data_IF_464264977399
#
_entry.id   IF_464264977399
#
_cell.length_a   1.000
_cell.length_b   1.000
_cell.length_c   1.000
_cell.angle_alpha   90.00
_cell.angle_beta   90.00
_cell.angle_gamma   90.00
#
_symmetry.space_group_name_H-M   'P 1'
#
loop_
_entity.id
_entity.type
_entity.pdbx_description
1 polymer ?
#
# COMPACT_ATOMS: atom_id res chain seq x y z
N UNK A 1 27.61 53.58 64.70
CA UNK A 1 27.91 51.93 65.13
C UNK A 1 26.63 51.26 63.86
N UNK A 2 27.27 50.91 63.17
CA UNK A 2 26.05 50.59 61.90
C UNK A 2 27.09 48.60 61.57
N UNK A 3 26.04 47.97 62.02
CA UNK A 3 26.60 46.86 61.56
C UNK A 3 25.95 46.16 59.98
N UNK A 4 26.87 46.13 59.22
CA UNK A 4 26.60 45.66 58.03
C UNK A 4 26.47 44.17 57.75
N UNK A 5 25.45 43.65 57.29
CA UNK A 5 24.82 42.10 57.20
C UNK A 5 24.70 41.93 55.64
N UNK A 6 26.12 40.62 55.33
CA UNK A 6 26.71 40.22 54.37
C UNK A 6 25.96 39.28 53.85
N UNK A 7 24.69 39.44 53.14
CA UNK A 7 23.88 38.29 52.30
C UNK A 7 24.88 37.65 51.44
N UNK A 8 25.31 35.84 51.96
CA UNK A 8 25.33 35.14 51.12
C UNK A 8 24.36 34.48 50.21
N UNK A 9 24.91 34.30 48.76
CA UNK A 9 23.89 34.08 48.01
C UNK A 9 24.84 32.75 47.28
N UNK A 10 23.62 31.60 47.72
CA UNK A 10 23.90 30.49 47.47
C UNK A 10 24.05 29.94 46.05
N UNK A 11 24.50 29.79 44.80
CA UNK A 11 24.09 29.36 43.59
C UNK A 11 23.96 27.66 44.01
N UNK A 12 22.75 27.26 43.32
CA UNK A 12 22.53 26.03 43.41
C UNK A 12 22.40 25.63 41.74
N UNK A 13 23.32 25.40 41.36
CA UNK A 13 23.96 24.46 39.97
C UNK A 13 22.37 23.21 40.06
N UNK A 14 21.17 23.54 39.20
CA UNK A 14 20.94 22.47 38.29
C UNK A 14 21.78 21.91 37.23
N UNK A 15 21.85 20.65 37.92
CA UNK A 15 22.44 19.69 37.02
C UNK A 15 21.23 18.98 35.63
N UNK A 16 20.65 19.08 34.84
CA UNK A 16 19.59 18.61 34.04
C UNK A 16 20.83 17.61 33.66
N UNK A 17 19.98 16.66 34.47
CA UNK A 17 20.57 15.04 33.70
C UNK A 17 20.04 14.86 32.13
N UNK A 18 20.12 14.95 31.22
CA UNK A 18 19.53 14.55 30.30
C UNK A 18 19.29 13.07 30.21
N UNK A 19 18.19 12.88 29.96
CA UNK A 19 17.61 11.33 30.07
C UNK A 19 17.72 11.42 28.68
N UNK A 20 18.80 10.47 28.16
CA UNK A 20 18.41 9.42 27.30
C UNK A 20 17.16 8.98 26.91
N UNK A 21 16.36 9.02 26.37
CA UNK A 21 15.19 8.14 25.67
C UNK A 21 15.66 6.61 25.41
N UNK A 22 15.40 5.67 25.79
CA UNK A 22 15.64 4.36 25.37
C UNK A 22 16.01 4.28 23.55
N UNK A 23 16.49 4.00 22.75
CA UNK A 23 16.44 3.82 22.08
C UNK A 23 15.57 2.91 21.54
N UNK A 24 14.62 3.06 20.80
CA UNK A 24 13.06 2.17 21.01
C UNK A 24 13.35 0.45 20.64
N UNK A 25 13.49 -0.17 21.76
CA UNK A 25 13.20 -1.90 21.83
C UNK A 25 12.52 -2.23 20.32
N UNK A 26 13.42 -3.31 19.81
CA UNK A 26 12.57 -3.88 18.63
C UNK A 26 11.25 -4.92 19.63
N UNK A 27 9.85 -4.35 18.86
CA UNK A 27 8.62 -5.04 19.53
C UNK A 27 8.86 -6.15 19.77
N UNK A 28 9.45 -6.71 21.00
CA UNK A 28 9.44 -8.52 21.13
C UNK A 28 8.07 -9.04 20.47
N UNK A 29 8.57 -9.97 19.61
CA UNK A 29 7.70 -11.26 18.88
C UNK A 29 7.77 -10.76 17.27
N UNK A 30 8.45 -10.15 16.51
CA UNK A 30 7.98 -9.88 15.22
C UNK A 30 9.68 -9.94 14.76
N UNK A 31 9.30 -10.55 13.65
CA UNK A 31 10.69 -10.73 12.88
C UNK A 31 11.68 -9.68 12.34
N UNK A 32 12.84 -9.68 12.25
CA UNK A 32 13.67 -8.96 12.14
C UNK A 32 13.73 -7.94 10.83
N UNK A 33 13.75 -6.68 10.60
CA UNK A 33 13.43 -5.85 9.14
C UNK A 33 14.41 -7.15 7.87
N UNK A 34 15.42 -7.47 8.03
CA UNK A 34 16.22 -7.73 6.89
C UNK A 34 16.34 -9.39 6.90
N UNK A 35 15.48 -10.12 7.72
CA UNK A 35 15.79 -11.20 7.35
C UNK A 35 14.91 -12.16 6.14
N UNK A 36 15.77 -12.97 5.73
CA UNK A 36 15.46 -13.15 4.46
C UNK A 36 14.48 -14.28 4.89
N UNK A 37 13.46 -13.60 3.55
CA UNK A 37 11.94 -14.46 3.22
C UNK A 37 11.86 -15.40 2.78
N UNK A 38 10.50 -16.02 3.70
CA UNK A 38 10.41 -17.39 3.14
C UNK A 38 10.16 -17.89 1.48
N UNK A 39 10.33 -19.05 1.15
CA UNK A 39 9.65 -19.34 0.17
C UNK A 39 8.44 -19.49 -0.12
N UNK A 40 7.92 -18.99 -1.39
CA UNK A 40 6.62 -18.64 -1.83
C UNK A 40 5.83 -19.97 -1.28
N UNK A 41 4.80 -20.18 -0.69
CA UNK A 41 4.10 -21.14 -0.32
C UNK A 41 2.96 -21.77 -1.45
N UNK A 42 2.35 -20.48 -2.30
CA UNK A 42 1.84 -20.79 -3.53
C UNK A 42 2.22 -21.39 -4.73
N UNK A 43 1.56 -22.56 -5.20
CA UNK A 43 2.41 -23.11 -6.17
C UNK A 43 2.45 -22.29 -7.45
N UNK A 44 3.40 -22.48 -7.84
CA UNK A 44 3.94 -21.79 -9.23
C UNK A 44 3.37 -21.33 -10.54
N UNK A 45 2.36 -22.31 -10.76
CA UNK A 45 1.60 -22.67 -11.61
C UNK A 45 0.51 -21.07 -11.92
N UNK A 46 0.49 -21.18 -10.47
CA UNK A 46 -1.18 -20.01 -9.55
C UNK A 46 -0.21 -18.65 -9.66
N UNK A 47 1.10 -18.82 -9.45
CA UNK A 47 1.75 -17.60 -9.00
C UNK A 47 1.74 -16.46 -10.70
N UNK A 48 2.24 -18.00 -11.51
CA UNK A 48 2.76 -17.41 -13.26
C UNK A 48 1.24 -16.73 -13.54
N UNK A 49 -0.08 -17.30 -13.07
CA UNK A 49 -1.27 -17.49 -13.84
C UNK A 49 -1.76 -16.19 -13.36
N UNK A 50 -1.36 -15.62 -12.14
CA UNK A 50 -1.41 -13.92 -11.43
C UNK A 50 -1.42 -12.96 -12.60
N UNK A 51 -0.39 -13.51 -13.28
CA UNK A 51 -0.02 -12.03 -13.99
C UNK A 51 0.08 -11.85 -15.33
N UNK A 52 -0.45 -10.65 -15.48
CA UNK A 52 -0.81 -10.38 -17.02
C UNK A 52 -0.19 -9.28 -17.05
N UNK A 53 0.88 -9.06 -18.37
CA UNK A 53 1.92 -8.25 -19.00
C UNK A 53 1.14 -7.37 -19.86
N UNK A 54 1.21 -6.12 -20.72
CA UNK A 54 1.24 -5.83 -21.68
C UNK A 54 3.09 -6.20 -22.39
N UNK A 55 2.76 -6.59 -23.80
CA UNK A 55 3.26 -7.02 -24.31
C UNK A 55 5.02 -6.01 -24.70
N UNK A 56 4.78 -5.03 -24.55
CA UNK A 56 6.62 -4.12 -24.37
C UNK A 56 7.04 -3.99 -22.81
N UNK A 57 6.85 -4.58 -22.12
CA UNK A 57 7.62 -4.86 -21.02
C UNK A 57 8.93 -5.11 -20.88
N UNK A 58 8.99 -6.39 -21.43
CA UNK A 58 10.64 -6.39 -22.09
C UNK A 58 11.40 -5.38 -23.12
N UNK A 59 10.71 -4.62 -23.38
CA UNK A 59 11.40 -3.75 -23.83
C UNK A 59 11.07 -2.07 -23.67
N UNK A 60 11.00 -2.38 -22.29
CA UNK A 60 10.54 -1.11 -21.31
C UNK A 60 11.39 -0.09 -21.51
N UNK A 61 11.16 1.38 -22.08
CA UNK A 61 12.32 2.44 -22.29
C UNK A 61 11.98 3.34 -20.50
N UNK A 62 10.93 3.15 -19.79
CA UNK A 62 10.85 3.88 -18.62
C UNK A 62 10.36 2.83 -17.55
N UNK A 63 9.96 3.25 -16.23
CA UNK A 63 9.98 1.93 -15.07
C UNK A 63 8.48 1.36 -15.90
N UNK A 64 8.58 -0.04 -15.45
CA UNK A 64 7.03 -0.69 -15.79
C UNK A 64 6.26 -0.45 -14.58
N UNK A 65 5.21 -0.63 -14.74
CA UNK A 65 4.17 -0.21 -13.62
C UNK A 65 3.33 -2.17 -13.26
N UNK A 66 3.09 -2.19 -12.39
CA UNK A 66 2.67 -2.95 -11.55
C UNK A 66 1.35 -2.76 -11.24
N UNK A 67 -0.01 -2.82 -11.39
CA UNK A 67 -1.16 -2.67 -11.01
C UNK A 67 -1.54 -3.22 -10.16
N UNK A 68 -2.36 -2.78 -8.67
CA UNK A 68 -2.61 -3.70 -7.54
C UNK A 68 -4.12 -3.28 -7.31
N UNK A 69 -5.27 -3.99 -7.61
CA UNK A 69 -6.47 -3.16 -7.30
C UNK A 69 -6.77 -3.15 -5.98
N UNK A 70 -7.91 -2.52 -5.41
CA UNK A 70 -8.82 -3.15 -3.55
C UNK A 70 -9.45 -4.28 -3.89
N UNK A 71 -9.80 -4.01 -2.75
CA UNK A 71 -10.88 -5.11 -1.73
C UNK A 71 -12.10 -5.37 -2.77
N UNK A 72 -12.47 -6.34 -2.79
CA UNK A 72 -13.44 -7.66 -3.60
C UNK A 72 -13.61 -7.20 -5.12
N UNK A 73 -12.47 -6.53 -5.61
CA UNK A 73 -12.22 -6.21 -6.98
C UNK A 73 -11.08 -7.06 -8.08
N UNK A 74 -10.88 -7.23 -9.20
CA UNK A 74 -9.70 -7.64 -9.57
C UNK A 74 -9.28 -6.16 -10.59
N UNK A 75 -8.01 -6.17 -10.96
CA UNK A 75 -7.55 -5.07 -11.63
C UNK A 75 -8.27 -5.13 -13.23
N UNK A 76 -9.09 -5.86 -13.79
CA UNK A 76 -9.84 -5.68 -14.54
C UNK A 76 -11.12 -5.03 -14.53
N UNK A 77 -12.05 -5.31 -13.19
CA UNK A 77 -13.04 -4.56 -12.85
C UNK A 77 -12.57 -3.36 -12.85
N UNK A 78 -11.49 -3.12 -11.87
CA UNK A 78 -10.94 -1.74 -11.23
C UNK A 78 -10.40 -0.44 -12.12
N UNK A 79 -9.61 -1.11 -13.23
CA UNK A 79 -8.48 -0.50 -14.05
C UNK A 79 -8.79 -0.29 -15.39
N UNK A 80 -9.50 -1.37 -15.93
CA UNK A 80 -9.58 -1.47 -17.15
C UNK A 80 -10.30 -0.33 -18.56
N UNK A 81 -10.84 0.40 -17.41
CA UNK A 81 -11.47 1.71 -18.08
C UNK A 81 -10.71 2.86 -17.50
N UNK A 82 -9.91 2.61 -17.13
CA UNK A 82 -9.32 3.92 -15.85
C UNK A 82 -7.49 3.95 -16.71
N UNK A 83 -6.91 3.44 -15.39
CA UNK A 83 -5.69 3.16 -15.42
C UNK A 83 -4.87 2.10 -16.44
N UNK A 84 -5.35 1.20 -16.74
CA UNK A 84 -4.85 0.60 -18.15
C UNK A 84 -4.69 1.96 -19.23
N UNK A 85 -5.70 1.84 -19.68
CA UNK A 85 -5.78 2.89 -20.88
C UNK A 85 -4.94 4.05 -20.64
N UNK A 86 -4.64 4.76 -19.53
CA UNK A 86 -4.01 6.08 -19.24
C UNK A 86 -2.87 5.48 -18.77
N UNK A 87 -1.69 4.60 -18.55
CA UNK A 87 -0.45 4.41 -18.73
C UNK A 87 -0.50 3.86 -20.23
N UNK A 88 -1.38 3.09 -20.95
CA UNK A 88 -0.79 2.47 -22.29
C UNK A 88 -0.80 4.09 -22.75
N UNK A 89 -1.58 5.18 -22.97
CA UNK A 89 -1.33 6.53 -23.48
C UNK A 89 -0.37 6.95 -23.41
N UNK A 90 0.24 7.20 -21.78
CA UNK A 90 1.16 7.51 -21.33
C UNK A 90 2.56 6.81 -21.65
N UNK A 91 2.33 5.72 -22.73
CA UNK A 91 3.93 4.81 -23.01
C UNK A 91 4.54 4.53 -21.80
N UNK A 92 3.80 3.93 -20.94
CA UNK A 92 4.08 3.01 -19.52
C UNK A 92 4.13 1.52 -19.71
N UNK A 93 4.42 1.13 -20.29
CA UNK A 93 4.46 -0.67 -19.74
C UNK A 93 3.70 -0.92 -18.70
N UNK A 94 3.01 -1.79 -18.29
CA UNK A 94 2.39 -2.31 -17.17
C UNK A 94 2.32 -3.93 -16.92
N UNK A 95 2.21 -4.22 -15.75
CA UNK A 95 1.49 -6.03 -16.00
C UNK A 95 0.16 -5.52 -14.63
N UNK A 96 -0.52 -6.42 -14.21
CA UNK A 96 -1.59 -6.77 -13.16
C UNK A 96 -1.39 -7.59 -12.88
N UNK A 97 -1.38 -8.06 -11.74
CA UNK A 97 -1.24 -8.83 -10.59
C UNK A 97 -2.56 -9.45 -10.10
N UNK A 98 -3.44 -10.24 -9.95
CA UNK A 98 -4.91 -10.96 -9.77
C UNK A 98 -4.50 -12.41 -9.05
N UNK A 99 -5.26 -12.15 -7.80
CA UNK A 99 -5.27 -13.94 -7.51
C UNK A 99 -5.96 -14.63 -8.25
N UNK A 100 -5.60 -16.07 -8.95
CA UNK A 100 -6.46 -16.69 -9.68
C UNK A 100 -7.48 -17.18 -8.88
N UNK A 101 -8.76 -17.12 -8.91
CA UNK A 101 -9.86 -17.78 -8.21
C UNK A 101 -10.49 -18.72 -9.07
N UNK A 102 -11.40 -20.40 -8.93
CA UNK A 102 -12.06 -21.11 -9.90
C UNK A 102 -12.86 -20.11 -9.66
N UNK A 103 -13.33 -19.82 -8.88
CA UNK A 103 -15.09 -18.77 -8.73
C UNK A 103 -14.45 -17.08 -8.64
N UNK A 104 -15.38 -16.13 -9.39
CA UNK A 104 -14.76 -14.73 -9.68
C UNK A 104 -15.30 -14.04 -8.01
N UNK A 105 -15.76 -15.16 -6.83
CA UNK A 105 -16.34 -14.79 -6.03
C UNK A 105 -15.42 -14.11 -4.67
N UNK A 106 -13.80 -14.43 -4.99
CA UNK A 106 -12.63 -14.07 -3.81
C UNK A 106 -12.00 -12.80 -4.14
N UNK A 107 -12.32 -12.25 -5.04
CA UNK A 107 -11.66 -11.03 -5.80
C UNK A 107 -11.06 -10.31 -4.31
N UNK A 108 -9.34 -10.76 -4.08
CA UNK A 108 -9.03 -9.78 -2.82
C UNK A 108 -9.86 -9.78 -1.46
N UNK A 109 -10.73 -10.46 -1.50
CA UNK A 109 -11.15 -11.06 0.13
C UNK A 109 -10.44 -11.55 1.04
N UNK A 110 -10.11 -13.18 0.80
CA UNK A 110 -9.24 -13.54 1.17
C UNK A 110 -7.89 -13.06 1.71
N UNK A 111 -7.35 -14.18 2.78
CA UNK A 111 -5.97 -13.55 3.64
C UNK A 111 -4.53 -12.51 2.45
N UNK A 112 -4.75 -11.39 3.21
CA UNK A 112 -3.47 -10.36 2.50
C UNK A 112 -1.90 -10.85 2.69
N UNK A 113 -1.81 -11.78 3.84
CA UNK A 113 -0.54 -12.16 3.64
C UNK A 113 -0.36 -13.24 2.57
N UNK A 114 -1.40 -14.33 2.32
CA UNK A 114 -0.97 -14.86 1.07
C UNK A 114 -1.20 -14.37 -0.71
N UNK A 115 -2.05 -12.94 -1.07
CA UNK A 115 -1.95 -12.21 -1.75
C UNK A 115 -0.72 -11.60 -2.23
N UNK A 116 0.36 -11.27 -0.95
CA UNK A 116 1.68 -10.90 -0.82
C UNK A 116 2.59 -11.91 -1.68
N UNK A 117 2.26 -13.01 -1.52
CA UNK A 117 2.97 -14.17 -2.22
C UNK A 117 3.27 -13.48 -3.72
N UNK A 118 1.80 -13.17 -4.14
CA UNK A 118 1.56 -13.52 -5.67
C UNK A 118 2.31 -11.77 -5.86
N UNK A 119 2.20 -11.07 -5.33
CA UNK A 119 3.22 -9.19 -5.33
C UNK A 119 4.40 -10.08 -5.22
N UNK A 120 4.99 -10.87 -4.35
CA UNK A 120 6.68 -10.87 -4.34
C UNK A 120 6.74 -11.40 -5.85
N UNK A 121 5.94 -12.44 -6.33
CA UNK A 121 6.53 -13.07 -7.64
C UNK A 121 6.23 -12.14 -8.54
N UNK A 122 5.03 -11.36 -9.01
CA UNK A 122 5.21 -10.24 -9.88
C UNK A 122 6.32 -8.99 -9.84
N UNK A 123 6.56 -8.69 -8.56
CA UNK A 123 7.49 -7.51 -8.64
C UNK A 123 9.26 -8.36 -9.23
N UNK A 124 8.93 -9.91 -8.25
CA UNK A 124 10.38 -10.43 -9.01
C UNK A 124 10.51 -10.57 -10.53
N UNK A 125 9.38 -11.19 -11.01
CA UNK A 125 9.10 -11.76 -12.58
C UNK A 125 9.47 -10.70 -13.55
N UNK A 126 8.76 -9.30 -13.11
CA UNK A 126 8.46 -7.95 -14.11
C UNK A 126 10.28 -7.48 -13.95
N UNK A 127 10.82 -7.15 -12.84
CA UNK A 127 11.69 -7.00 -12.28
C UNK A 127 12.74 -7.88 -13.47
N UNK A 128 12.70 -9.11 -13.82
CA UNK A 128 13.80 -9.89 -14.39
C UNK A 128 13.46 -9.81 -15.75
N UNK A 129 11.72 -9.87 -16.59
CA UNK A 129 11.33 -9.43 -17.90
C UNK A 129 12.32 -8.19 -18.00
N UNK A 130 11.82 -7.00 -17.73
CA UNK A 130 12.12 -5.36 -17.18
C UNK A 130 13.86 -5.06 -17.47
N UNK A 131 14.37 -5.93 -16.81
CA UNK A 131 15.79 -5.84 -16.25
C UNK A 131 16.48 -4.64 -15.76
N UNK A 132 15.35 -3.87 -15.20
CA UNK A 132 15.13 -2.85 -14.54
C UNK A 132 14.16 -2.55 -13.71
N UNK A 133 14.28 -1.71 -12.27
CA UNK A 133 13.51 -1.57 -11.25
C UNK A 133 11.74 -1.18 -11.66
N UNK A 134 10.83 -1.60 -10.52
CA UNK A 134 9.82 -1.50 -11.00
C UNK A 134 8.56 -0.60 -10.31
N UNK A 135 7.85 0.06 -10.70
CA UNK A 135 6.93 0.83 -9.84
C UNK A 135 5.52 0.09 -9.52
N UNK A 136 5.09 0.12 -8.57
CA UNK A 136 3.65 -0.14 -7.79
C UNK A 136 2.53 0.98 -7.76
N UNK A 137 1.42 0.85 -8.99
CA UNK A 137 0.08 1.74 -8.21
C UNK A 137 -0.39 0.53 -7.90
N UNK A 138 -1.13 0.85 -6.40
CA UNK A 138 -2.12 -0.11 -5.73
C UNK A 138 -3.39 1.17 -4.92
N UNK A 139 -4.57 0.90 -4.89
CA UNK A 139 -5.66 1.66 -4.65
C UNK A 139 -6.01 0.58 -3.15
N UNK A 140 -6.04 1.42 -2.08
CA UNK A 140 -6.86 1.16 -1.20
C UNK A 140 -6.00 -0.40 -0.96
N UNK A 141 -6.51 -1.63 -0.51
CA UNK A 141 -5.67 -2.68 0.20
C UNK A 141 -4.67 -3.01 -0.83
N UNK A 142 -5.05 -2.21 -1.90
CA UNK A 142 -4.20 -3.09 -2.75
C UNK A 142 -2.37 -1.60 -2.96
N UNK A 143 -2.74 -0.71 -2.36
CA UNK A 143 -1.40 -0.13 -1.84
C UNK A 143 -0.58 -0.63 -0.64
N UNK A 144 -1.40 -1.42 0.09
CA UNK A 144 -0.76 -2.20 1.27
C UNK A 144 0.07 -3.20 1.35
N UNK A 145 -0.88 -4.26 0.12
CA UNK A 145 0.17 -5.27 0.16
C UNK A 145 1.66 -5.60 -0.45
N UNK A 146 1.95 -4.15 -1.28
CA UNK A 146 3.61 -3.68 -1.62
C UNK A 146 4.49 -4.02 -0.20
N UNK A 147 3.69 -3.05 0.69
CA UNK A 147 4.36 -3.07 2.11
C UNK A 147 4.55 -4.43 2.86
N UNK A 148 3.85 -5.23 2.36
CA UNK A 148 3.93 -6.47 3.18
C UNK A 148 5.11 -6.88 2.65
N UNK A 149 4.81 -7.41 1.42
CA UNK A 149 5.83 -8.09 0.22
C UNK A 149 7.61 -7.55 0.76
N UNK A 150 7.47 -6.10 1.03
CA UNK A 150 8.79 -4.85 0.85
C UNK A 150 9.16 -5.58 2.79
N UNK A 151 8.08 -6.06 4.05
CA UNK A 151 8.01 -6.27 4.84
C UNK A 151 9.30 -7.11 5.09
N UNK A 152 8.26 -8.16 4.54
CA UNK A 152 8.95 -10.01 4.85
C UNK A 152 9.76 -10.91 3.63
N UNK A 153 9.54 -9.97 2.46
CA UNK A 153 10.68 -10.15 1.44
C UNK A 153 11.74 -9.41 1.10
N UNK A 154 12.90 -9.01 1.72
CA UNK A 154 13.59 -7.86 1.78
C UNK A 154 14.18 -8.02 0.46
N UNK A 155 14.30 -9.10 -0.41
CA UNK A 155 15.18 -9.46 -1.54
C UNK A 155 14.19 -8.77 -2.55
N UNK A 156 13.30 -8.48 -2.62
CA UNK A 156 12.45 -7.39 -3.78
C UNK A 156 12.72 -6.08 -3.22
N UNK A 157 12.63 -5.47 -2.27
CA UNK A 157 13.03 -3.98 -2.37
C UNK A 157 13.96 -3.72 -3.12
N UNK A 158 15.38 -3.77 -3.83
CA UNK A 158 16.20 -3.28 -4.72
C UNK A 158 15.49 -3.57 -5.79
N UNK A 159 14.32 -4.08 -5.90
CA UNK A 159 13.39 -4.62 -7.26
C UNK A 159 12.48 -3.28 -7.66
N UNK A 160 12.10 -2.14 -6.81
CA UNK A 160 11.49 -1.59 -6.42
C UNK A 160 11.58 -0.10 -6.44
N UNK A 161 11.18 0.99 -7.30
CA UNK A 161 11.64 2.31 -7.74
C UNK A 161 10.56 2.88 -7.15
N UNK A 162 9.17 3.27 -6.94
CA UNK A 162 8.15 3.52 -6.72
C UNK A 162 6.86 2.47 -5.90
N UNK A 163 6.10 2.98 -5.41
CA UNK A 163 5.09 2.86 -4.37
C UNK A 163 4.05 3.89 -4.46
N UNK A 164 3.31 3.99 -5.56
CA UNK A 164 1.83 5.34 -5.20
C UNK A 164 0.78 4.36 -4.89
N UNK A 165 0.34 4.82 -3.70
CA UNK A 165 -0.65 4.00 -3.20
C UNK A 165 -1.89 5.29 -2.82
N UNK A 166 -3.28 4.81 -3.93
CA UNK A 166 -4.31 5.38 -4.15
C UNK A 166 -5.11 4.91 -3.08
N UNK A 167 -5.25 6.14 -2.09
CA UNK A 167 -6.44 6.15 -1.27
C UNK A 167 -6.19 4.69 0.02
N UNK A 168 -4.93 4.42 0.30
CA UNK A 168 -4.79 2.95 0.64
C UNK A 168 -5.00 3.02 2.42
N UNK A 169 -5.43 1.56 2.27
CA UNK A 169 -5.76 1.96 4.36
C UNK A 169 -4.16 1.13 4.55
N UNK A 170 -3.62 2.75 4.82
CA UNK A 170 -2.35 2.27 5.37
C UNK A 170 -1.86 1.44 6.69
N UNK A 171 -3.35 1.94 7.38
CA UNK A 171 -3.21 1.13 9.28
C UNK A 171 -4.51 1.02 9.61
N UNK A 172 -5.10 0.31 8.39
CA UNK A 172 -6.23 0.04 8.51
C UNK A 172 -7.48 0.84 8.39
N UNK A 173 -8.89 0.61 8.62
CA UNK A 173 -9.75 1.33 8.28
C UNK A 173 -10.70 1.39 9.16
N UNK A 174 -11.44 2.45 10.19
CA UNK A 174 -12.79 2.51 10.74
C UNK A 174 -14.00 1.69 10.40
N UNK A 175 -14.02 1.82 9.07
CA UNK A 175 -15.38 1.05 8.67
C UNK A 175 -14.74 -0.56 8.42
N UNK A 176 -14.02 -0.93 8.14
CA UNK A 176 -13.95 -2.58 8.24
C UNK A 176 -13.99 -2.74 9.93
N UNK A 177 -13.96 -2.06 10.89
CA UNK A 177 -14.10 -2.33 12.37
C UNK A 177 -15.86 -2.74 12.54
N UNK A 178 -16.36 -1.33 11.83
CA UNK A 178 -18.24 -1.36 11.91
C UNK A 178 -18.72 -2.62 11.25
N UNK A 179 -18.04 -2.91 10.27
CA UNK A 179 -18.69 -3.82 9.43
C UNK A 179 -18.21 -5.31 9.90
N UNK A 180 -17.64 -5.88 10.23
CA UNK A 180 -16.49 -6.82 10.56
C UNK A 180 -16.88 -7.49 12.22
N UNK A 181 -17.90 -7.56 12.93
CA UNK A 181 -18.39 -7.21 14.20
C UNK A 181 -18.79 -8.95 14.64
N UNK A 182 -18.80 -9.95 13.87
CA UNK A 182 -18.55 -11.16 13.89
C UNK A 182 -17.62 -12.24 13.10
N UNK A 183 -18.93 -12.31 11.66
CA UNK A 183 -18.21 -13.27 10.59
C UNK A 183 -17.93 -12.16 9.44
N UNK A 184 -16.64 -12.46 8.78
CA UNK A 184 -16.44 -11.15 8.00
C UNK A 184 -15.24 -11.54 7.23
N UNK A 185 -14.87 -11.16 5.64
CA UNK A 185 -14.43 -11.84 4.78
C UNK A 185 -12.29 -11.77 5.70
N UNK A 186 -11.49 -12.42 5.45
CA UNK A 186 -10.65 -12.38 5.75
C UNK A 186 -9.75 -11.47 5.69
N UNK A 187 -9.58 -10.87 4.50
CA UNK A 187 -9.21 -9.31 4.35
C UNK A 187 -9.86 -8.50 4.84
N UNK A 188 -10.96 -8.49 5.29
CA UNK A 188 -11.67 -6.93 6.07
C UNK A 188 -11.20 -7.44 7.15
N UNK A 189 -11.32 -8.55 8.00
CA UNK A 189 -10.55 -8.74 9.34
C UNK A 189 -8.93 -8.03 9.38
N UNK A 190 -8.44 -8.25 8.41
CA UNK A 190 -6.92 -7.70 8.22
C UNK A 190 -6.84 -5.94 8.12
N UNK A 191 -8.06 -5.99 7.70
CA UNK A 191 -7.94 -3.94 7.64
C UNK A 191 -8.78 -3.24 8.95
N UNK A 192 -9.39 -4.53 9.59
CA UNK A 192 -9.82 -3.73 10.99
C UNK A 192 -8.87 -2.90 11.73
N UNK A 193 -9.36 -1.91 12.84
CA UNK A 193 -8.70 -0.86 13.64
C UNK A 193 -9.18 -1.46 15.05
N UNK A 194 -8.36 -2.35 15.55
CA UNK A 194 -6.98 -2.70 15.59
C UNK A 194 -6.78 -3.68 14.92
N UNK A 195 -5.87 -4.48 13.76
CA UNK A 195 -5.60 -6.22 13.37
C UNK A 195 -4.47 -6.47 14.11
N UNK A 196 -4.01 -7.63 13.57
CA UNK A 196 -2.58 -8.23 14.08
C UNK A 196 -1.81 -7.85 12.55
N UNK A 197 -2.31 -7.55 11.25
CA UNK A 197 -2.15 -7.88 10.39
C UNK A 197 -1.14 -6.79 10.54
N UNK A 198 -1.57 -5.36 10.49
CA UNK A 198 -1.30 -3.71 11.18
C UNK A 198 0.12 -4.18 11.95
N UNK A 199 -0.10 -4.87 13.05
CA UNK A 199 0.57 -4.64 13.74
C UNK A 199 2.34 -5.94 13.58
N UNK A 200 2.21 -6.45 12.60
CA UNK A 200 2.91 -7.33 12.36
C UNK A 200 3.94 -6.38 11.17
N UNK A 201 3.08 -5.64 10.32
CA UNK A 201 3.45 -4.60 8.93
C UNK A 201 4.36 -3.78 9.46
N UNK A 202 3.23 -3.00 10.36
CA UNK A 202 4.49 -1.43 11.05
C UNK A 202 5.54 -1.83 11.99
N UNK A 203 5.54 -3.25 12.52
CA UNK A 203 6.93 -3.49 13.27
C UNK A 203 7.48 -3.30 12.83
N UNK A 204 8.98 -2.51 13.45
CA UNK A 204 9.98 -1.98 13.08
C UNK A 204 9.87 -0.43 12.78
N UNK A 205 9.26 -0.47 10.81
CA UNK A 205 9.03 0.37 10.22
C UNK A 205 8.23 0.22 9.36
N UNK A 206 7.62 1.43 8.52
CA UNK A 206 6.66 1.47 7.36
C UNK A 206 6.86 1.54 6.16
N UNK A 207 8.55 1.56 5.88
CA UNK A 207 8.92 2.60 4.84
C UNK A 207 10.73 1.90 4.78
N UNK A 208 11.05 1.95 3.49
CA UNK A 208 12.30 1.32 3.51
C UNK A 208 13.15 2.28 2.59
N UNK A 209 14.57 2.48 2.92
CA UNK A 209 15.23 3.46 2.17
C UNK A 209 15.55 3.21 0.92
N UNK A 210 15.76 4.21 -0.56
CA UNK A 210 15.92 3.49 -1.61
C UNK A 210 14.75 3.68 -2.31
N UNK A 211 13.70 3.21 -1.65
CA UNK A 211 11.96 3.48 -2.47
C UNK A 211 11.53 4.67 -1.87
N UNK A 212 10.74 4.86 -3.23
CA UNK A 212 9.64 6.52 -3.18
C UNK A 212 8.71 5.84 -2.76
N UNK A 213 8.23 6.58 -1.65
CA UNK A 213 6.53 6.21 -1.44
C UNK A 213 5.36 7.44 -1.86
N UNK A 214 4.49 7.38 -2.53
CA UNK A 214 3.83 8.46 -2.74
C UNK A 214 2.50 7.79 -2.47
N UNK A 215 1.70 8.83 -1.23
CA UNK A 215 0.27 8.30 -1.08
C UNK A 215 -0.24 9.49 -1.14
N UNK A 216 -1.55 9.01 -2.42
CA UNK A 216 -2.50 10.13 -2.55
C UNK A 216 -3.25 9.93 -2.45
N UNK A 217 -4.48 10.76 -0.82
CA UNK A 217 -5.66 10.74 -0.44
C UNK A 217 -6.35 12.11 -0.58
N UNK A 218 -7.89 11.80 -0.04
CA UNK A 218 -8.70 12.76 -0.20
C UNK A 218 -9.16 13.36 1.19
N UNK A 219 -9.48 14.43 1.34
CA UNK A 219 -10.54 14.57 2.81
C UNK A 219 -12.03 14.28 2.69
N UNK A 220 -12.18 13.94 1.19
CA UNK A 220 -13.73 13.14 1.23
C UNK A 220 -13.73 11.72 0.98
N UNK A 221 -12.58 10.84 1.49
CA UNK A 221 -12.77 9.87 1.37
C UNK A 221 -13.82 9.10 2.70
N UNK A 222 -14.44 8.37 2.79
CA UNK A 222 -15.53 8.14 4.16
C UNK A 222 -14.80 6.95 4.71
N UNK A 223 -13.80 6.43 4.05
CA UNK A 223 -13.43 5.05 4.38
C UNK A 223 -12.00 5.12 5.10
N UNK A 224 -11.27 5.91 4.64
CA UNK A 224 -10.08 6.18 4.95
C UNK A 224 -9.81 7.19 5.70
N UNK A 225 -9.36 7.68 6.59
CA UNK A 225 -9.37 9.16 7.12
C UNK A 225 -7.77 9.49 7.17
N UNK A 226 -7.43 10.77 7.11
CA UNK A 226 -5.86 10.55 6.51
C UNK A 226 -4.86 10.36 7.46
N UNK A 227 -4.81 10.06 9.02
CA UNK A 227 -3.96 9.30 9.36
C UNK A 227 -4.11 7.55 9.27
N UNK A 228 -5.09 7.26 8.79
CA UNK A 228 -5.12 5.91 8.32
C UNK A 228 -4.20 5.49 6.76
N UNK A 229 -4.54 6.36 6.08
CA UNK A 229 -3.73 6.69 4.77
C UNK A 229 -1.69 7.24 5.34
N UNK A 230 -1.65 7.96 5.36
CA UNK A 230 -0.05 8.83 5.31
C UNK A 230 0.93 7.30 6.13
N UNK A 231 1.76 7.57 5.83
CA UNK A 231 3.24 7.35 5.93
C UNK A 231 4.18 7.51 6.46
N UNK A 232 4.99 7.00 7.08
CA UNK A 232 6.32 7.14 8.18
C UNK A 232 7.23 6.73 8.22
N UNK A 233 8.46 6.62 8.32
CA UNK A 233 9.70 6.06 7.85
C UNK A 233 10.79 6.53 7.37
N UNK A 234 12.13 5.41 6.98
CA UNK A 234 13.10 5.88 6.21
C UNK A 234 12.98 6.47 4.99
N UNK A 235 12.07 5.48 3.65
CA UNK A 235 11.93 5.77 2.45
C UNK A 235 11.74 7.34 2.15
N UNK A 236 11.92 7.48 0.83
CA UNK A 236 11.80 9.22 0.72
C UNK A 236 10.17 8.76 0.25
N UNK A 237 9.37 9.94 1.10
CA UNK A 237 7.68 10.06 1.12
C UNK A 237 7.30 10.97 0.80
N UNK A 238 6.06 11.12 -0.04
CA UNK A 238 5.34 12.74 0.21
C UNK A 238 3.61 11.30 0.19
N UNK A 239 2.72 11.85 1.64
CA UNK A 239 1.66 11.93 1.74
C UNK A 239 1.06 13.59 0.91
N UNK A 240 0.50 13.15 -0.40
CA UNK A 240 -0.12 14.16 -1.25
C UNK A 240 -1.79 14.08 -0.74
N UNK A 241 -2.44 15.39 -0.32
CA UNK A 241 -3.71 15.31 -0.29
C UNK A 241 -4.24 16.31 -1.52
N UNK A 242 -5.42 15.34 -2.45
CA UNK A 242 -5.29 15.84 -3.65
C UNK A 242 -6.11 17.65 -3.52
N UNK A 243 -6.49 17.75 -2.23
CA UNK A 243 -7.00 19.75 -1.77
C UNK A 243 -5.88 20.51 -2.06
N UNK A 244 -4.68 20.00 -1.70
CA UNK A 244 -3.36 20.41 -1.95
C UNK A 244 -2.79 21.24 -2.94
N UNK A 245 -3.63 20.44 -3.97
CA UNK A 245 -3.27 20.77 -5.27
C UNK A 245 -4.58 21.63 -5.78
N UNK A 246 -5.78 21.17 -5.95
CA UNK A 246 -6.76 21.31 -6.11
C UNK A 246 -7.90 21.32 -4.47
N UNK A 247 -7.79 22.65 -4.36
CA UNK A 247 -8.62 22.91 -3.09
C UNK A 247 -10.02 22.27 -3.19
N UNK A 248 -10.66 22.68 -5.02
CA UNK A 248 -12.30 22.06 -5.16
C UNK A 248 -12.38 20.85 -5.31
N UNK A 249 -11.47 20.59 -5.02
CA UNK A 249 -11.46 18.48 -5.58
C UNK A 249 -12.56 17.83 -4.40
N UNK A 250 -13.54 17.02 -4.75
CA UNK A 250 -14.59 16.23 -3.91
C UNK A 250 -14.01 14.77 -4.12
N UNK A 251 -13.46 14.05 -5.03
CA UNK A 251 -12.82 12.77 -5.23
C UNK A 251 -12.79 12.10 -3.50
N UNK A 252 -13.89 11.30 -3.70
CA UNK A 252 -14.09 9.91 -2.87
C UNK A 252 -12.90 9.16 -2.65
N UNK A 253 -13.32 7.83 -2.10
CA UNK A 253 -12.13 6.64 -1.81
C UNK A 253 -11.98 6.19 -3.33
N UNK A 254 -13.21 5.65 -3.93
CA UNK A 254 -13.41 5.45 -5.20
C UNK A 254 -12.73 6.28 -6.47
N UNK A 255 -13.13 7.28 -6.46
CA UNK A 255 -12.67 8.61 -7.27
C UNK A 255 -11.25 8.77 -6.96
N UNK A 256 -10.64 9.15 -6.11
CA UNK A 256 -9.49 8.67 -6.45
C UNK A 256 -8.49 7.69 -6.84
N UNK A 257 -8.89 6.30 -6.61
CA UNK A 257 -8.70 5.08 -7.06
C UNK A 257 -9.14 5.42 -8.44
N UNK A 258 -9.85 5.39 -9.41
CA UNK A 258 -10.21 5.62 -10.60
C UNK A 258 -10.55 6.85 -11.49
N UNK A 259 -10.92 7.88 -11.34
CA UNK A 259 -11.57 8.83 -12.32
C UNK A 259 -10.56 10.12 -11.94
N UNK A 260 -10.04 10.36 -10.99
CA UNK A 260 -9.65 11.49 -10.03
C UNK A 260 -8.73 12.39 -11.35
N UNK A 261 -8.70 13.22 -11.60
CA UNK A 261 -7.35 13.77 -12.76
C UNK A 261 -6.01 13.80 -11.80
N UNK A 262 -6.44 14.76 -10.55
CA UNK A 262 -5.55 15.16 -9.59
C UNK A 262 -4.18 13.77 -9.46
N UNK A 263 -4.92 12.55 -8.37
CA UNK A 263 -4.41 11.56 -8.65
C UNK A 263 -3.92 10.74 -9.30
N UNK A 264 -4.41 10.80 -10.90
CA UNK A 264 -3.56 10.85 -11.91
C UNK A 264 -2.16 11.60 -12.10
N UNK A 265 -2.36 12.75 -12.32
CA UNK A 265 -1.12 13.50 -12.26
C UNK A 265 -0.26 13.82 -11.44
N UNK A 266 -0.37 13.64 -9.68
CA UNK A 266 0.24 13.25 -8.76
C UNK A 266 1.46 11.71 -9.23
N UNK A 267 0.51 10.68 -9.78
CA UNK A 267 1.44 9.28 -9.81
C UNK A 267 2.15 9.46 -11.19
N UNK A 268 1.55 9.98 -12.26
CA UNK A 268 2.20 10.36 -13.28
C UNK A 268 3.50 11.24 -12.90
N UNK A 269 3.50 11.98 -11.89
CA UNK A 269 4.79 12.70 -11.31
C UNK A 269 5.36 11.87 -10.83
N UNK A 270 5.03 10.77 -10.34
CA UNK A 270 6.11 9.96 -9.73
C UNK A 270 6.83 9.21 -10.66
N UNK A 271 6.24 8.78 -11.42
CA UNK A 271 6.71 8.30 -12.52
C UNK A 271 7.98 8.72 -13.39
N UNK A 272 7.50 9.67 -13.88
CA UNK A 272 8.16 10.86 -14.33
C UNK A 272 9.62 10.79 -13.59
N UNK A 273 9.79 11.57 -12.60
CA UNK A 273 10.83 12.00 -11.74
C UNK A 273 11.48 11.23 -10.34
N UNK A 274 12.69 11.46 -10.42
CA UNK A 274 13.71 10.99 -9.02
C UNK A 274 12.73 11.24 -8.23
N UNK A 275 12.29 10.63 -7.24
CA UNK A 275 12.04 10.56 -6.16
C UNK A 275 10.47 10.59 -5.78
N UNK A 276 9.37 10.61 -4.94
CA UNK A 276 7.91 10.39 -4.72
C UNK A 276 7.43 11.34 -5.29
N UNK A 277 6.30 11.84 -5.76
CA UNK A 277 5.61 12.88 -6.76
C UNK A 277 5.52 14.44 -5.93
N UNK A 278 5.89 15.77 -5.96
CA UNK A 278 5.80 16.27 -5.52
C UNK A 278 4.58 17.54 -6.41
N UNK A 279 3.63 17.66 -5.01
CA UNK A 279 2.44 18.73 -5.83
C UNK A 279 2.87 19.74 -6.25
N UNK A 280 3.99 20.68 -5.75
CA UNK A 280 4.04 21.69 -6.32
C UNK A 280 4.41 21.92 -7.60
N UNK A 281 5.05 20.40 -8.68
CA UNK A 281 5.34 20.27 -9.73
C UNK A 281 3.96 20.13 -10.75
N UNK A 282 2.95 20.11 -10.24
CA UNK A 282 1.71 19.73 -10.93
C UNK A 282 1.62 21.18 -11.58
N UNK A 283 0.55 21.07 -13.27
CA UNK A 283 0.08 22.30 -13.76
C UNK A 283 -1.14 22.70 -12.91
N UNK A 284 -1.24 24.00 -12.97
CA UNK A 284 -2.58 24.32 -12.13
C UNK A 284 -3.85 23.71 -13.04
N UNK A 285 -3.98 23.72 -14.13
CA UNK A 285 -4.55 23.11 -14.91
C UNK A 285 -5.30 21.96 -15.35
N UNK A 286 -4.49 20.76 -13.95
CA UNK A 286 -4.92 19.56 -13.99
C UNK A 286 -6.57 19.79 -13.15
N UNK A 287 -6.59 21.27 -12.35
CA UNK A 287 -7.87 21.17 -11.37
C UNK A 287 -9.22 21.36 -12.14
N UNK A 288 -9.20 21.70 -13.64
CA UNK A 288 -10.03 22.38 -14.89
C UNK A 288 -10.11 20.77 -15.36
N UNK A 289 -9.75 20.06 -15.79
CA UNK A 289 -10.10 18.48 -16.12
C UNK A 289 -11.27 17.80 -14.99
N UNK A 290 -12.25 16.91 -15.74
CA UNK A 290 -13.09 16.56 -15.15
C UNK A 290 -12.78 14.68 -14.63
N UNK A 291 -11.67 14.58 -15.34
CA UNK A 291 -11.52 13.26 -15.63
C UNK A 291 -10.07 12.91 -15.97
N UNK A 292 -10.00 11.61 -15.27
CA UNK A 292 -8.14 11.33 -15.54
C UNK A 292 -8.28 10.71 -17.26
N UNK A 293 -6.76 10.78 -17.71
CA UNK A 293 -6.51 10.96 -19.18
C UNK A 293 -7.02 9.51 -19.51
N UNK A 294 -6.94 8.41 -18.90
CA UNK A 294 -7.78 7.21 -19.46
C UNK A 294 -9.08 7.03 -19.27
N UNK A 295 -9.73 7.29 -18.69
CA UNK A 295 -11.42 7.58 -18.49
C UNK A 295 -12.29 8.19 -19.53
N UNK A 296 -12.96 7.59 -20.32
CA UNK A 296 -13.93 7.65 -21.49
C UNK A 296 -15.18 8.87 -20.74
N UNK A 297 -15.04 9.86 -20.92
CA UNK A 297 -16.27 10.90 -20.64
C UNK A 297 -17.38 10.09 -20.82
N UNK A 298 -17.87 9.32 -22.03
CA UNK A 298 -18.73 9.42 -22.78
C UNK A 298 -19.37 7.74 -21.68
N UNK A 299 -18.84 7.03 -21.42
CA UNK A 299 -18.88 5.82 -20.46
C UNK A 299 -18.15 5.92 -18.87
N UNK A 300 -18.03 6.62 -18.64
CA UNK A 300 -17.50 6.58 -17.51
C UNK A 300 -18.29 6.19 -15.91
N UNK A 301 -19.28 7.05 -16.23
CA UNK A 301 -20.05 6.80 -15.21
C UNK A 301 -21.04 5.76 -15.21
N UNK A 302 -21.19 4.67 -16.33
CA UNK A 302 -21.70 3.59 -16.38
C UNK A 302 -20.57 2.23 -16.39
N UNK A 303 -19.31 2.86 -16.29
CA UNK A 303 -18.15 1.72 -15.79
C UNK A 303 -18.13 1.65 -14.62
N UNK A 304 -18.08 3.08 -14.03
CA UNK A 304 -18.55 3.24 -12.36
C UNK A 304 -19.18 2.22 -11.93
N UNK A 305 -20.53 2.70 -12.12
CA UNK A 305 -21.37 2.09 -11.73
C UNK A 305 -21.51 0.72 -11.90
N UNK A 306 -21.14 0.05 -13.19
CA UNK A 306 -20.63 -1.38 -13.30
C UNK A 306 -19.47 -1.86 -12.22
N UNK A 307 -18.82 -1.41 -12.07
CA UNK A 307 -17.57 -1.75 -11.18
C UNK A 307 -18.25 -1.63 -9.64
N UNK A 308 -18.94 -1.04 -9.04
CA UNK A 308 -19.40 -1.16 -8.10
C UNK A 308 -20.35 -2.09 -7.59
N UNK A 309 -21.02 -2.22 -8.68
CA UNK A 309 -22.17 -3.92 -8.76
C UNK A 309 -21.51 -4.74 -8.47
N UNK A 310 -20.33 -4.87 -9.29
CA UNK A 310 -19.37 -5.94 -9.36
C UNK A 310 -18.91 -5.92 -8.35
N UNK A 311 -18.45 -5.55 -7.30
CA UNK A 311 -17.78 -5.40 -5.83
C UNK A 311 -18.27 -5.40 -5.23
N UNK A 312 -19.92 -5.60 -4.97
CA UNK A 312 -20.75 -5.64 -4.13
C UNK A 312 -21.55 -7.20 -4.46
N UNK A 313 -20.94 -7.71 -5.68
CA UNK A 313 -21.93 -8.79 -6.11
C UNK A 313 -20.34 -9.97 -5.69
N UNK A 314 -19.26 -9.49 -5.42
CA UNK A 314 -18.05 -9.95 -5.65
C UNK A 314 -18.20 -10.86 -3.57
N UNK A 315 -18.13 -9.57 -3.47
CA UNK A 315 -18.24 -9.14 -1.62
C UNK A 315 -19.49 -10.02 -0.99
N UNK A 316 -20.65 -10.56 -1.78
CA UNK A 316 -21.99 -11.25 -1.18
C UNK A 316 -21.18 -12.79 -1.49
N UNK A 317 -20.80 -12.76 -2.33
CA UNK A 317 -20.41 -14.14 -2.88
C UNK A 317 -18.93 -14.94 -1.71
N UNK A 318 -18.41 -14.44 -1.60
CA UNK A 318 -16.91 -14.35 -1.50
C UNK A 318 -16.97 -14.99 0.49
N UNK A 319 -15.99 -15.79 0.31
CA UNK A 319 -16.28 -16.88 1.94
C UNK A 319 -15.51 -15.85 3.25
N UNK A 320 -16.60 -15.71 4.30
CA UNK A 320 -16.34 -15.69 5.49
C UNK A 320 -15.41 -16.56 5.95
N UNK A 321 -15.29 -15.62 7.31
CA UNK A 321 -14.04 -16.12 8.40
C UNK A 321 -15.12 -15.52 10.08
N UNK A 322 -14.83 -16.48 11.16
CA UNK A 322 -15.30 -15.98 12.02
C UNK A 322 -14.13 -15.17 13.07
N UNK A 323 -13.15 -15.26 12.44
CA UNK A 323 -11.89 -14.30 12.97
C UNK A 323 -10.76 -13.45 12.36
N UNK A 324 -10.20 -12.64 12.59
CA UNK A 324 -8.56 -12.17 12.01
C UNK A 324 -8.06 -13.37 11.35
N UNK A 325 -7.41 -13.84 10.21
CA UNK A 325 -6.54 -14.78 10.21
C UNK A 325 -5.07 -14.83 10.81
N UNK A 326 -4.95 -15.81 10.88
CA UNK A 326 -3.56 -16.28 11.65
C UNK A 326 -2.49 -15.14 11.17
N UNK A 327 -1.07 -14.69 11.67
CA UNK A 327 -0.57 -14.20 11.38
C UNK A 327 0.55 -15.55 11.43
N UNK A 328 1.24 -15.41 9.59
CA UNK A 328 2.26 -16.24 9.38
C UNK A 328 3.18 -16.74 9.92
N UNK A 329 4.03 -18.18 10.48
CA UNK A 329 4.65 -17.79 11.13
C UNK A 329 6.22 -17.51 10.61
N UNK A 330 6.34 -16.67 9.42
CA UNK A 330 7.66 -15.73 9.23
C UNK A 330 6.91 -14.32 9.77
N UNK A 331 6.27 -14.44 10.00
CA UNK A 331 6.01 -12.63 10.89
C UNK A 331 7.08 -12.49 12.45
N UNK A 332 6.86 -13.68 13.34
CA UNK A 332 7.64 -13.88 14.58
C UNK A 332 8.74 -13.95 14.59
N UNK A 333 9.54 -13.34 15.35
CA UNK A 333 10.94 -13.54 15.98
C UNK A 333 11.35 -14.92 15.85
N UNK A 334 10.81 -15.85 16.05
CA UNK A 334 11.25 -17.16 16.34
C UNK A 334 11.06 -17.82 14.87
N UNK A 335 10.23 -17.53 14.04
CA UNK A 335 9.98 -17.64 12.75
C UNK A 335 9.04 -19.45 12.56
N UNK A 336 9.14 -20.06 11.22
CA UNK A 336 8.76 -20.94 10.93
C UNK A 336 9.29 -21.98 11.75
N UNK A 337 8.95 -22.80 12.64
CA UNK A 337 9.84 -24.11 13.45
C UNK A 337 9.22 -25.24 12.58
N UNK A 338 10.54 -25.72 11.61
CA UNK A 338 10.48 -26.96 11.21
C UNK A 338 10.01 -28.11 12.25
N UNK A 339 9.42 -29.14 12.51
CA UNK A 339 9.56 -29.68 13.38
C UNK A 339 10.59 -30.86 12.86
N UNK A 340 11.65 -31.29 14.10
CA UNK A 340 12.73 -32.12 13.94
C UNK A 340 11.94 -33.33 13.92
N UNK A 341 12.93 -33.58 12.60
CA UNK A 341 12.56 -35.16 12.12
C UNK A 341 13.09 -36.13 13.44
N UNK A 342 12.09 -36.26 14.48
CA UNK A 342 12.49 -37.16 15.72
C UNK A 342 11.03 -36.80 16.69
N UNK A 343 10.32 -35.87 16.53
CA UNK A 343 9.11 -35.61 17.32
C UNK A 343 7.58 -36.36 16.90
N UNK A 344 7.96 -37.90 16.54
CA UNK A 344 6.50 -38.32 16.50
C UNK A 344 6.93 -39.76 17.18
#
# INVERSE_FOLDING_TARGET
MVVRFARAVALAALLVAAHAAPAGGEPAGFAPVDRKGPRLGVPVERLDASLTCTGNVRRARTTPVLLLAGTAVNTDQYFSWNWKPALTKAGIPWCASDVPVPDAANQNLDDIQVRAEYVVHAIRTMRAMAGRRISVIGHSQGGVVPRWALRFWPDVRPMVDDVIALAPTSHGTPLGTRICSADCHPAIWQQRVPANFYRALDSHQQTFRGISYTVIRSDFDPMVPPEAADLTGPGDITNARIQDACPADTADHDGVGTVDAVAEALALDALRHRGPADPARLDPAVCARPLMSGANPATHEADFTWMKQVQNQNYLRAPIAEREPALACYTSAAGCHRPRAGDS
#
